data_IF_511331707709
#
_entry.id   IF_511331707709
#
_cell.length_a   1.000
_cell.length_b   1.000
_cell.length_c   1.000
_cell.angle_alpha   90.00
_cell.angle_beta   90.00
_cell.angle_gamma   90.00
#
_symmetry.space_group_name_H-M   'P 1'
#
loop_
_entity.id
_entity.type
_entity.pdbx_description
1 polymer ?
#
# COMPACT_ATOMS: atom_id res chain seq x y z
N UNK A 1 3.15 5.16 -1.77
CA UNK A 1 3.61 4.18 -2.54
C UNK A 1 4.52 5.44 -3.56
N UNK A 2 5.27 5.58 -3.46
CA UNK A 2 5.97 6.29 -4.94
C UNK A 2 5.92 5.23 -6.61
N UNK A 3 5.80 5.46 -7.42
CA UNK A 3 6.26 4.84 -8.68
C UNK A 3 7.10 5.91 -9.61
N UNK A 4 8.23 5.21 -9.35
CA UNK A 4 9.62 6.19 -10.11
C UNK A 4 9.65 5.13 -11.17
N UNK A 5 9.47 5.78 -12.01
CA UNK A 5 9.78 5.23 -14.13
C UNK A 5 10.98 5.92 -14.50
N UNK A 6 11.93 5.43 -14.71
CA UNK A 6 13.28 6.30 -15.48
C UNK A 6 13.52 5.72 -16.94
N UNK A 7 13.50 5.64 -17.67
CA UNK A 7 14.17 5.06 -18.73
C UNK A 7 15.48 5.54 -19.17
N UNK A 8 16.71 4.47 -18.57
CA UNK A 8 17.76 4.87 -19.05
C UNK A 8 18.71 3.80 -20.45
N UNK A 9 19.93 4.30 -20.28
CA UNK A 9 20.47 3.83 -21.27
C UNK A 9 21.62 2.90 -20.53
N UNK A 10 21.31 1.45 -20.84
CA UNK A 10 22.27 0.63 -20.25
C UNK A 10 23.16 0.28 -20.25
N UNK A 11 24.51 0.02 -19.42
CA UNK A 11 25.77 -0.49 -19.90
C UNK A 11 26.26 -0.88 -21.14
N UNK A 12 25.48 -1.35 -21.88
CA UNK A 12 25.50 -2.25 -23.04
C UNK A 12 25.23 -1.55 -24.17
N UNK A 13 24.79 -0.37 -23.95
CA UNK A 13 23.86 0.63 -25.50
C UNK A 13 22.92 0.10 -25.88
N UNK A 14 21.87 -0.01 -24.51
CA UNK A 14 20.65 -1.12 -25.37
C UNK A 14 19.72 -0.28 -24.24
N UNK A 15 18.33 0.29 -24.68
CA UNK A 15 17.37 1.09 -23.98
C UNK A 15 16.45 0.11 -22.96
N UNK A 16 16.75 0.14 -21.40
CA UNK A 16 16.50 -0.57 -20.49
C UNK A 16 15.31 0.49 -20.14
N UNK A 17 14.69 -0.05 -19.42
CA UNK A 17 13.18 0.78 -18.68
C UNK A 17 13.57 -0.04 -17.11
N UNK A 18 13.29 1.08 -16.29
CA UNK A 18 13.68 1.27 -14.90
C UNK A 18 12.68 1.09 -13.91
N UNK A 19 11.84 0.74 -13.47
CA UNK A 19 10.68 0.60 -12.41
C UNK A 19 10.85 0.99 -10.54
N UNK A 20 11.41 2.08 -10.18
CA UNK A 20 11.20 1.77 -8.81
C UNK A 20 10.24 1.92 -7.62
N UNK A 21 9.65 1.07 -7.32
CA UNK A 21 8.20 1.21 -6.67
C UNK A 21 9.02 0.83 -4.77
N UNK A 22 8.04 1.83 -3.86
CA UNK A 22 8.28 1.52 -2.44
C UNK A 22 7.07 1.92 -2.34
N UNK A 23 6.67 0.54 -1.23
CA UNK A 23 5.13 0.54 -0.33
C UNK A 23 5.46 2.03 0.68
N UNK A 24 4.07 2.45 1.35
CA UNK A 24 4.44 3.17 2.66
C UNK A 24 5.11 2.07 3.56
N UNK A 25 5.91 3.46 4.10
CA UNK A 25 7.27 3.35 5.26
C UNK A 25 6.35 3.53 6.73
N UNK A 26 5.07 3.56 6.89
CA UNK A 26 3.84 4.20 7.94
C UNK A 26 3.58 2.65 8.60
N UNK A 27 3.66 1.74 7.89
CA UNK A 27 3.82 0.52 8.74
C UNK A 27 4.65 -0.14 8.19
N UNK A 28 4.90 -1.29 9.55
CA UNK A 28 5.32 -2.86 9.61
C UNK A 28 5.17 -3.41 7.92
N UNK A 29 6.19 -4.33 7.40
CA UNK A 29 6.59 -4.97 6.20
C UNK A 29 6.08 -4.10 4.80
N UNK A 30 7.09 -2.59 5.57
CA UNK A 30 7.60 -2.27 3.86
C UNK A 30 8.52 -3.25 3.13
N UNK A 31 8.17 -3.08 1.72
CA UNK A 31 8.67 -3.42 0.56
C UNK A 31 9.16 -2.17 -0.61
N UNK A 32 9.97 -2.79 -1.04
CA UNK A 32 10.62 -1.78 -2.76
C UNK A 32 10.60 -2.69 -3.44
N UNK A 33 10.79 -2.45 -4.92
CA UNK A 33 10.80 -3.13 -6.06
C UNK A 33 11.55 -2.28 -6.81
N UNK A 34 12.49 -3.11 -7.71
CA UNK A 34 13.28 -2.53 -8.70
C UNK A 34 13.03 -3.34 -9.71
N UNK A 35 12.53 -3.00 -10.80
CA UNK A 35 12.43 -3.85 -12.26
C UNK A 35 13.46 -3.29 -13.13
N UNK A 36 13.73 -3.79 -13.79
CA UNK A 36 14.82 -3.70 -15.11
C UNK A 36 14.20 -4.57 -16.34
N UNK A 37 13.73 -3.73 -17.43
CA UNK A 37 13.02 -4.07 -18.43
C UNK A 37 13.84 -4.00 -19.58
N UNK A 38 14.03 -5.35 -20.43
CA UNK A 38 14.93 -5.08 -21.71
C UNK A 38 13.51 -5.76 -22.85
N UNK A 39 13.41 -4.35 -23.68
CA UNK A 39 12.71 -4.12 -24.61
C UNK A 39 12.73 -5.66 -25.26
N UNK A 40 14.12 -5.50 -26.11
CA UNK A 40 14.21 -6.14 -26.94
C UNK A 40 14.67 -8.00 -26.96
N UNK A 41 14.72 -8.22 -25.51
CA UNK A 41 15.26 -9.69 -25.18
C UNK A 41 14.21 -10.24 -24.20
N UNK A 42 12.71 -9.61 -24.43
CA UNK A 42 11.50 -9.78 -23.61
C UNK A 42 12.43 -10.36 -22.18
N UNK A 43 13.17 -9.33 -21.26
CA UNK A 43 13.72 -9.94 -20.44
C UNK A 43 13.66 -9.28 -19.54
N UNK A 44 12.90 -9.41 -18.03
CA UNK A 44 12.77 -8.46 -17.13
C UNK A 44 13.58 -9.06 -15.60
N UNK A 45 14.06 -8.44 -15.31
CA UNK A 45 15.17 -8.41 -13.78
C UNK A 45 14.28 -8.08 -13.04
N UNK A 46 14.46 -8.25 -11.75
CA UNK A 46 13.63 -7.57 -10.55
C UNK A 46 14.44 -8.15 -9.51
N UNK A 47 14.22 -7.18 -8.82
CA UNK A 47 14.66 -7.25 -7.00
C UNK A 47 13.83 -6.98 -6.07
N UNK A 48 13.17 -7.58 -5.53
CA UNK A 48 12.30 -7.11 -4.32
C UNK A 48 12.79 -7.57 -3.20
N UNK A 49 12.64 -6.00 -2.28
CA UNK A 49 13.22 -6.26 -0.47
C UNK A 49 12.01 -6.13 0.54
N UNK A 50 12.43 -6.30 1.67
CA UNK A 50 11.79 -6.21 3.12
C UNK A 50 9.91 -7.65 2.66
N UNK A 51 10.22 -8.23 2.04
CA UNK A 51 9.24 -9.22 1.78
C UNK A 51 9.02 -10.24 2.54
N UNK A 52 8.26 -10.51 3.71
CA UNK A 52 8.28 -11.59 4.53
C UNK A 52 8.23 -13.28 3.75
N UNK A 53 8.06 -14.23 4.52
CA UNK A 53 8.50 -15.67 3.66
C UNK A 53 7.13 -15.72 3.10
N UNK A 54 5.89 -15.41 3.87
CA UNK A 54 4.63 -15.32 3.34
C UNK A 54 4.43 -14.84 1.96
N UNK A 55 5.24 -13.03 1.73
CA UNK A 55 4.83 -12.79 0.20
C UNK A 55 5.49 -13.34 -0.68
N UNK A 56 6.45 -13.71 -0.27
CA UNK A 56 7.74 -14.27 -1.09
C UNK A 56 7.18 -14.99 -2.11
N UNK A 57 6.65 -15.99 -0.98
CA UNK A 57 5.46 -17.34 -1.49
C UNK A 57 4.73 -16.98 -2.73
N UNK A 58 3.95 -15.74 -1.92
CA UNK A 58 2.75 -14.99 -2.78
C UNK A 58 2.90 -14.37 -4.19
N UNK A 59 4.47 -13.60 -4.42
CA UNK A 59 4.76 -13.32 -5.71
C UNK A 59 5.30 -14.12 -6.66
N UNK A 60 6.12 -15.02 -6.01
CA UNK A 60 6.21 -16.36 -6.73
C UNK A 60 5.41 -17.32 -7.00
N UNK A 61 3.98 -17.35 -6.51
CA UNK A 61 2.80 -18.33 -7.36
C UNK A 61 2.48 -17.08 -7.99
N UNK A 62 2.07 -15.72 -8.09
CA UNK A 62 1.55 -15.35 -9.13
C UNK A 62 2.38 -15.01 -10.13
N UNK A 63 3.66 -15.17 -10.30
CA UNK A 63 4.63 -15.31 -11.61
C UNK A 63 4.52 -16.33 -11.78
N UNK A 64 4.58 -17.57 -11.15
CA UNK A 64 4.18 -18.43 -11.79
C UNK A 64 2.76 -19.27 -12.68
N UNK A 65 1.92 -18.17 -12.30
CA UNK A 65 0.78 -18.34 -12.77
C UNK A 65 0.66 -17.17 -13.87
N UNK A 66 1.56 -16.66 -14.41
CA UNK A 66 1.74 -15.31 -15.04
C UNK A 66 1.78 -15.84 -16.44
N UNK A 67 2.45 -17.16 -16.62
CA UNK A 67 2.82 -18.03 -17.22
C UNK A 67 3.45 -17.54 -19.01
N UNK A 68 3.33 -16.83 -19.89
CA UNK A 68 3.84 -16.01 -21.03
C UNK A 68 4.29 -14.60 -20.85
N UNK A 69 2.76 -14.24 -19.68
CA UNK A 69 3.01 -12.57 -19.90
C UNK A 69 3.89 -12.37 -18.28
N UNK A 70 5.26 -13.04 -17.53
CA UNK A 70 5.74 -12.84 -16.97
C UNK A 70 7.46 -11.93 -18.13
N UNK A 71 7.21 -11.90 -18.85
CA UNK A 71 8.25 -10.79 -19.14
C UNK A 71 7.42 -9.16 -19.59
N UNK A 72 6.54 -9.25 -18.71
CA UNK A 72 5.61 -8.12 -19.08
C UNK A 72 5.87 -7.62 -17.71
N UNK A 73 6.38 -5.78 -18.51
CA UNK A 73 7.57 -5.14 -17.15
C UNK A 73 6.62 -4.33 -15.59
N UNK A 74 5.43 -4.85 -16.38
CA UNK A 74 4.46 -3.99 -15.42
C UNK A 74 3.86 -5.67 -14.39
N UNK A 75 4.20 -6.60 -14.68
CA UNK A 75 3.45 -7.34 -13.93
C UNK A 75 4.01 -7.58 -12.21
N UNK A 76 5.50 -7.36 -12.00
CA UNK A 76 5.54 -7.45 -10.24
C UNK A 76 5.83 -5.95 -9.90
N UNK A 77 5.46 -4.87 -10.84
CA UNK A 77 5.11 -3.13 -9.71
C UNK A 77 3.24 -3.64 -9.69
N UNK A 78 2.55 -4.67 -10.76
CA UNK A 78 1.27 -4.94 -10.33
C UNK A 78 1.05 -5.05 -9.18
N UNK A 79 1.75 -6.54 -8.75
CA UNK A 79 1.56 -7.83 -7.50
C UNK A 79 1.81 -7.02 -6.66
N UNK A 80 3.24 -6.01 -6.38
CA UNK A 80 3.48 -5.16 -5.47
C UNK A 80 1.98 -4.55 -4.95
N UNK A 81 1.85 -3.82 -6.37
CA UNK A 81 0.61 -2.81 -5.43
C UNK A 81 -0.68 -3.53 -4.72
N UNK A 82 -1.13 -4.45 -5.97
CA UNK A 82 -2.26 -5.47 -5.21
C UNK A 82 -2.16 -5.65 -3.85
N UNK A 83 -0.72 -6.39 -3.30
CA UNK A 83 -0.08 -6.48 -1.68
C UNK A 83 -0.58 -6.01 -1.21
N UNK A 84 0.02 -3.83 -1.40
CA UNK A 84 -0.02 -2.82 -0.95
C UNK A 84 -1.06 -2.39 -0.75
N UNK A 85 -2.22 -2.33 -1.14
CA UNK A 85 -4.04 -2.98 -1.36
C UNK A 85 -4.48 -3.44 -0.46
N UNK A 86 -3.60 -4.43 -0.07
CA UNK A 86 -4.79 -6.18 0.61
C UNK A 86 -4.07 -5.48 1.98
N UNK A 87 -2.68 -4.83 2.40
CA UNK A 87 -2.20 -4.29 3.55
C UNK A 87 -2.96 -2.98 4.17
N UNK A 88 -3.41 -1.94 3.25
CA UNK A 88 -3.99 -0.81 3.59
C UNK A 88 -5.24 -1.11 3.76
N UNK A 89 -5.66 -2.25 3.23
CA UNK A 89 -7.26 -3.05 3.47
C UNK A 89 -7.34 -3.38 4.69
N UNK A 90 -6.78 -4.39 5.01
CA UNK A 90 -6.44 -4.81 6.02
C UNK A 90 -6.47 -3.83 7.60
N UNK A 91 -5.55 -3.23 7.12
CA UNK A 91 -5.36 -1.60 8.51
C UNK A 91 -7.11 -0.76 8.59
N UNK A 92 -7.41 -0.26 7.32
CA UNK A 92 -8.37 0.24 7.01
C UNK A 92 -9.71 -0.56 7.63
N UNK A 93 -9.77 -1.93 8.06
CA UNK A 93 -10.83 -2.63 8.71
C UNK A 93 -10.56 -2.70 9.93
N UNK A 94 -9.08 -2.99 10.56
CA UNK A 94 -8.76 -3.07 12.12
C UNK A 94 -9.22 -0.93 12.80
N UNK A 95 -8.66 -0.79 11.98
CA UNK A 95 -9.66 1.29 12.17
C UNK A 95 -10.72 0.82 12.34
N UNK A 96 -11.50 0.55 11.63
CA UNK A 96 -13.31 0.56 12.09
C UNK A 96 -13.38 -0.11 12.96
N UNK A 97 -13.26 -1.33 13.07
CA UNK A 97 -13.64 -1.78 14.63
C UNK A 97 -12.75 -1.46 15.82
N UNK A 98 -11.48 -0.57 15.76
CA UNK A 98 -11.46 0.19 17.05
C UNK A 98 -12.36 1.23 17.10
N UNK A 99 -12.63 1.59 16.44
CA UNK A 99 -13.18 3.17 16.13
C UNK A 99 -15.11 2.29 16.51
N UNK A 100 -15.96 1.63 16.14
CA UNK A 100 -17.13 0.40 16.58
C UNK A 100 -17.23 0.46 17.83
N UNK A 101 -16.21 0.02 18.30
CA UNK A 101 -15.49 -1.14 19.79
C UNK A 101 -15.80 0.64 20.86
N UNK A 102 -15.21 1.81 20.34
CA UNK A 102 -15.19 3.23 20.90
C UNK A 102 -16.52 4.21 20.82
N UNK A 103 -17.12 3.81 19.64
CA UNK A 103 -18.64 4.38 19.52
C UNK A 103 -19.36 3.70 20.84
N UNK A 104 -19.30 2.09 20.50
CA UNK A 104 -20.18 1.35 21.16
C UNK A 104 -19.69 1.65 22.81
N UNK A 105 -18.48 1.60 23.29
CA UNK A 105 -18.05 1.94 24.48
C UNK A 105 -19.01 3.42 25.24
N UNK A 106 -18.62 4.52 24.01
CA UNK A 106 -19.11 5.86 24.58
C UNK A 106 -20.51 5.75 24.78
N UNK A 107 -21.56 5.23 24.10
CA UNK A 107 -22.89 4.91 23.79
C UNK A 107 -23.37 4.38 25.19
N UNK A 108 -22.68 3.30 25.56
CA UNK A 108 -23.06 2.61 27.00
C UNK A 108 -22.65 3.64 27.92
N UNK A 109 -21.33 4.83 27.75
CA UNK A 109 -21.24 5.20 29.27
C UNK A 109 -22.24 6.70 29.29
N UNK A 110 -22.52 7.28 28.24
CA UNK A 110 -23.64 8.20 28.45
C UNK A 110 -25.40 7.53 28.78
N UNK A 111 -25.62 6.40 28.69
CA UNK A 111 -26.86 5.96 29.35
C UNK A 111 -26.32 6.04 30.65
N UNK A 112 -24.85 5.83 31.54
CA UNK A 112 -24.29 5.88 32.89
C UNK A 112 -24.58 6.96 33.22
N UNK A 113 -24.41 8.13 32.56
CA UNK A 113 -24.18 9.90 32.80
C UNK A 113 -24.74 10.30 33.13
N UNK A 114 -25.13 10.66 34.52
CA UNK A 114 -25.76 11.42 34.95
C UNK A 114 -24.86 12.37 36.10
N UNK A 115 -24.27 11.90 35.94
CA UNK A 115 -23.13 12.21 37.34
C UNK A 115 -21.58 12.57 36.99
N UNK A 116 -20.74 12.57 35.58
CA UNK A 116 -19.52 12.83 35.05
C UNK A 116 -18.76 13.52 35.41
N UNK A 117 -17.27 13.62 36.46
CA UNK A 117 -16.54 14.51 36.60
C UNK A 117 -15.98 15.12 35.03
N UNK A 118 -14.99 16.75 35.35
CA UNK A 118 -14.60 16.92 34.32
C UNK A 118 -13.33 16.29 33.77
N UNK A 119 -12.82 15.52 34.48
CA UNK A 119 -11.51 14.82 33.98
C UNK A 119 -11.98 13.71 32.79
N UNK A 120 -13.29 13.14 33.24
CA UNK A 120 -13.54 12.21 32.57
C UNK A 120 -13.65 12.69 30.91
N UNK A 121 -14.42 14.06 30.52
CA UNK A 121 -14.52 14.62 29.49
C UNK A 121 -13.38 15.24 29.27
N UNK A 122 -12.25 15.05 29.51
CA UNK A 122 -11.16 15.67 28.37
C UNK A 122 -10.63 14.44 27.58
N UNK A 123 -10.48 13.49 29.45
CA UNK A 123 -9.83 12.50 28.13
C UNK A 123 -10.68 11.32 27.62
N UNK A 124 -12.06 11.69 27.11
CA UNK A 124 -12.75 11.44 25.82
C UNK A 124 -13.00 12.11 24.90
N UNK A 125 -12.73 13.60 25.00
CA UNK A 125 -12.58 14.41 23.97
C UNK A 125 -10.77 13.78 23.00
N UNK A 126 -10.00 13.79 24.00
CA UNK A 126 -8.87 13.64 23.89
C UNK A 126 -9.00 11.70 22.82
N UNK A 127 -9.84 11.22 22.88
CA UNK A 127 -10.08 9.62 22.38
C UNK A 127 -10.57 10.06 20.84
N UNK A 128 -11.74 10.97 21.14
CA UNK A 128 -12.32 11.49 19.70
C UNK A 128 -11.50 11.58 18.75
N UNK A 129 -10.63 13.05 19.81
CA UNK A 129 -9.60 13.66 18.70
C UNK A 129 -8.61 12.71 17.85
N UNK A 130 -8.04 11.57 19.06
CA UNK A 130 -6.92 11.05 18.35
C UNK A 130 -7.62 9.71 17.08
N UNK A 131 -8.83 9.26 17.47
CA UNK A 131 -10.01 7.99 16.47
C UNK A 131 -9.82 8.78 14.86
N UNK A 132 -10.33 10.18 15.30
CA UNK A 132 -10.60 11.04 14.18
C UNK A 132 -9.04 11.38 12.97
N UNK A 133 -7.87 11.62 13.99
CA UNK A 133 -7.11 11.85 13.41
C UNK A 133 -6.74 10.51 12.15
N UNK A 134 -6.58 9.52 13.33
CA UNK A 134 -6.37 7.62 12.72
C UNK A 134 -7.05 7.62 11.37
N UNK A 135 -8.54 7.94 11.47
CA UNK A 135 -9.48 7.92 10.00
C UNK A 135 -8.79 8.82 9.14
N UNK A 136 -8.89 9.86 9.72
CA UNK A 136 -8.15 11.20 8.09
C UNK A 136 -6.64 10.75 7.77
N UNK A 137 -5.95 10.20 8.55
CA UNK A 137 -4.85 9.69 8.11
C UNK A 137 -4.52 8.43 7.27
N UNK A 138 -5.47 7.50 7.30
CA UNK A 138 -5.84 6.25 6.71
C UNK A 138 -6.51 6.69 5.49
N UNK A 139 -7.38 7.71 5.78
CA UNK A 139 -8.11 8.03 4.50
C UNK A 139 -7.38 9.17 3.44
N UNK A 140 -6.17 9.38 3.97
CA UNK A 140 -5.44 10.34 2.86
C UNK A 140 -4.34 9.99 2.12
N UNK A 141 -3.94 8.48 2.99
CA UNK A 141 -2.90 7.10 2.30
C UNK A 141 -3.36 6.29 1.36
N UNK A 142 -5.20 6.24 1.66
CA UNK A 142 -5.54 5.04 0.83
C UNK A 142 -5.92 6.51 -0.63
N UNK A 143 -6.26 7.85 -0.68
CA UNK A 143 -6.10 8.64 -2.16
C UNK A 143 -5.39 8.70 -2.27
N UNK A 144 -3.91 8.94 -1.76
CA UNK A 144 -2.60 8.33 -2.58
C UNK A 144 -2.36 7.70 -2.86
N UNK A 145 -2.47 6.63 -2.92
CA UNK A 145 -2.54 5.41 -3.26
C UNK A 145 -3.66 5.23 -4.79
N UNK A 146 -4.57 5.84 -4.54
CA UNK A 146 -5.41 5.55 -5.71
C UNK A 146 -4.92 6.43 -6.61
N UNK A 147 -4.75 7.61 -6.61
CA UNK A 147 -4.16 8.33 -7.30
C UNK A 147 -2.88 7.71 -8.57
N UNK A 148 -1.90 7.59 -7.26
CA UNK A 148 -1.06 6.51 -8.15
C UNK A 148 -1.79 5.93 -8.58
N UNK A 149 -2.34 4.45 -8.08
CA UNK A 149 -2.73 3.30 -9.39
C UNK A 149 -3.64 4.34 -10.37
N UNK A 150 -4.23 5.59 -10.51
CA UNK A 150 -4.67 5.61 -11.91
C UNK A 150 -3.19 6.39 -12.66
N UNK A 151 -2.03 6.52 -11.93
CA UNK A 151 -1.15 7.44 -12.87
C UNK A 151 -0.98 5.99 -13.44
N UNK A 152 -0.15 4.72 -13.08
CA UNK A 152 0.04 3.94 -13.39
C UNK A 152 -0.56 3.08 -14.47
N UNK A 153 -1.97 2.89 -14.57
CA UNK A 153 -3.12 2.83 -15.45
C UNK A 153 -3.05 3.59 -16.71
N UNK A 154 -2.24 4.77 -16.37
CA UNK A 154 -2.55 5.90 -17.79
C UNK A 154 -0.83 5.43 -17.98
N UNK A 155 0.09 4.98 -17.17
CA UNK A 155 1.44 4.81 -18.40
C UNK A 155 1.02 3.59 -19.02
N UNK A 156 0.18 2.15 -18.42
CA UNK A 156 -0.37 0.79 -19.51
C UNK A 156 -0.60 1.54 -20.88
N UNK A 157 -1.24 2.92 -21.50
CA UNK A 157 -1.80 3.22 -22.53
C UNK A 157 -0.83 3.90 -23.41
N UNK A 158 0.52 3.85 -22.89
CA UNK A 158 1.90 4.34 -24.09
C UNK A 158 3.00 3.23 -24.47
N UNK A 159 2.74 2.38 -25.65
CA UNK A 159 3.69 1.38 -25.52
C UNK A 159 5.09 1.62 -25.60
#
# INVERSE_FOLDING_TARGET
MPLYTSAGESIIGQKAILYNCRTSNEWEDDMALTVTHFPKQRLTFAILFGASAEQERSVLARVRKAGTDTAHPMLLPGILAELERKRQMDIADEIIDELEMQILRLDNETITSWNQSEQTTVERNRQKTKAWLDAAFSRNILLATKSLLFSMRRGFSEP
#
